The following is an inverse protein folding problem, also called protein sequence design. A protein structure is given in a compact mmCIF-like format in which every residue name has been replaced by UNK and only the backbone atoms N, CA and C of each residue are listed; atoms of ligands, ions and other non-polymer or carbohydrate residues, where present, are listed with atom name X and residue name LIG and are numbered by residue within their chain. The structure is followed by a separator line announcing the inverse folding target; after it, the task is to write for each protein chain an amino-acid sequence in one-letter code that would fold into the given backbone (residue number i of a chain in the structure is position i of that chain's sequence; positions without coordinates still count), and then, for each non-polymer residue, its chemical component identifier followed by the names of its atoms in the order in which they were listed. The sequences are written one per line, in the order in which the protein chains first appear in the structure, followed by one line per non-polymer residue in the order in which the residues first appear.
data_IF_482251981570
#
_entry.id   IF_482251981570
#
_cell.length_a   1.000
_cell.length_b   1.000
_cell.length_c   1.000
_cell.angle_alpha   90.00
_cell.angle_beta   90.00
_cell.angle_gamma   90.00
#
_symmetry.space_group_name_H-M   'P 1'
#
loop_
_entity.id
_entity.type
_entity.pdbx_description
1 polymer ?
#
# COMPACT_ATOMS: atom_id res chain seq x y z
N UNK A 1 -17.83 78.77 -24.22
CA UNK A 1 -17.27 77.77 -23.84
C UNK A 1 -15.88 77.92 -24.32
N UNK A 2 -14.70 78.21 -23.92
CA UNK A 2 -13.95 76.96 -23.15
C UNK A 2 -14.08 75.77 -23.84
N UNK A 3 -12.68 75.28 -24.05
CA UNK A 3 -11.24 75.43 -23.92
C UNK A 3 -10.57 75.01 -24.72
N UNK A 4 -8.84 74.42 -25.01
CA UNK A 4 -7.39 73.94 -25.06
C UNK A 4 -7.89 72.74 -26.21
N UNK A 5 -7.21 73.16 -27.34
CA UNK A 5 -5.68 72.96 -26.97
C UNK A 5 -4.99 71.68 -26.63
N UNK A 6 -4.41 71.24 -27.74
CA UNK A 6 -3.11 70.11 -27.95
C UNK A 6 -3.42 69.03 -27.51
N UNK A 7 -2.76 67.92 -28.29
CA UNK A 7 -1.19 67.05 -28.42
C UNK A 7 -1.10 65.87 -28.69
N UNK A 8 -0.22 65.73 -29.54
CA UNK A 8 0.50 64.37 -30.05
C UNK A 8 1.23 64.03 -29.33
N UNK A 9 1.56 62.63 -28.69
CA UNK A 9 2.42 62.09 -27.70
C UNK A 9 2.53 60.68 -28.30
N UNK A 10 3.27 60.82 -29.32
CA UNK A 10 4.62 59.60 -29.22
C UNK A 10 4.59 57.97 -28.77
N UNK A 11 4.73 56.88 -29.67
CA UNK A 11 5.19 56.00 -29.08
C UNK A 11 6.55 56.01 -28.01
N UNK A 12 5.80 55.27 -26.54
CA UNK A 12 6.64 54.55 -25.67
C UNK A 12 6.34 53.11 -25.35
N UNK A 13 6.93 52.48 -26.47
CA UNK A 13 7.72 50.86 -25.94
C UNK A 13 8.23 50.60 -24.72
N UNK A 14 7.51 50.41 -24.24
CA UNK A 14 7.69 50.36 -22.82
C UNK A 14 8.43 48.46 -22.53
N UNK A 15 9.65 48.25 -22.90
CA UNK A 15 10.64 47.11 -22.93
C UNK A 15 10.85 46.90 -21.58
N UNK A 16 9.55 46.51 -20.53
CA UNK A 16 10.01 45.72 -19.34
C UNK A 16 11.14 44.77 -19.33
N UNK A 17 12.50 44.75 -19.58
CA UNK A 17 13.44 44.15 -19.89
C UNK A 17 13.07 43.35 -17.72
N UNK A 18 13.91 41.79 -18.17
CA UNK A 18 13.73 41.16 -16.96
C UNK A 18 14.05 41.74 -15.89
N UNK A 19 12.91 41.46 -14.43
CA UNK A 19 13.20 41.40 -13.28
C UNK A 19 13.49 39.83 -12.90
N UNK A 20 14.49 39.29 -12.93
CA UNK A 20 15.35 37.57 -12.25
C UNK A 20 14.35 37.87 -10.98
N UNK A 21 13.07 37.34 -11.14
CA UNK A 21 13.05 37.07 -9.76
C UNK A 21 13.27 35.59 -9.41
N UNK A 22 14.52 35.89 -8.77
CA UNK A 22 14.96 34.56 -7.76
C UNK A 22 13.79 34.62 -7.09
N UNK A 23 13.11 33.33 -7.36
CA UNK A 23 11.91 32.77 -5.49
C UNK A 23 12.65 32.09 -4.84
N UNK A 24 13.11 33.47 -3.89
CA UNK A 24 13.49 32.44 -2.69
C UNK A 24 12.59 31.79 -2.33
N UNK A 25 13.20 30.58 -2.57
CA UNK A 25 12.28 29.43 -1.67
C UNK A 25 12.36 29.31 -0.40
N UNK A 26 10.91 29.66 0.08
CA UNK A 26 10.99 29.96 1.50
C UNK A 26 11.95 28.56 2.19
N UNK A 27 12.62 28.77 3.16
CA UNK A 27 13.36 27.52 3.42
C UNK A 27 12.95 27.70 5.08
N UNK A 28 12.12 28.20 5.60
CA UNK A 28 10.37 27.74 6.32
C UNK A 28 9.89 26.65 6.00
N UNK A 29 9.64 25.23 6.40
CA UNK A 29 8.69 23.92 6.49
C UNK A 29 7.06 24.99 6.43
N UNK A 30 6.40 25.07 5.50
CA UNK A 30 5.40 25.65 5.36
C UNK A 30 4.12 25.60 6.25
N UNK A 31 4.87 24.04 6.54
CA UNK A 31 3.79 23.42 7.20
C UNK A 31 3.68 23.39 9.25
N UNK A 32 4.92 23.38 9.75
CA UNK A 32 5.58 24.06 10.86
C UNK A 32 4.66 24.72 11.73
N UNK A 33 4.36 23.09 13.02
CA UNK A 33 3.39 23.96 14.07
C UNK A 33 1.95 24.06 13.96
N UNK A 34 1.52 23.40 12.45
CA UNK A 34 -0.04 23.05 12.16
C UNK A 34 -0.32 22.06 13.23
N UNK A 35 -1.35 22.15 13.48
CA UNK A 35 -2.02 20.79 13.61
C UNK A 35 -2.85 19.57 12.87
N UNK A 36 -3.06 18.53 13.47
CA UNK A 36 -2.60 17.01 12.63
C UNK A 36 -4.32 17.61 11.50
N UNK A 37 -5.59 18.04 11.87
CA UNK A 37 -6.69 18.61 11.50
C UNK A 37 -6.24 19.34 9.81
N UNK A 38 -5.69 20.52 10.58
CA UNK A 38 -5.59 20.98 9.68
C UNK A 38 -4.36 20.21 8.51
N UNK A 39 -3.36 20.03 8.84
CA UNK A 39 -2.96 19.31 7.95
C UNK A 39 -3.68 18.01 6.84
N UNK A 40 -4.70 17.26 7.77
CA UNK A 40 -5.08 16.51 6.98
C UNK A 40 -6.61 17.44 6.11
N UNK A 41 -6.86 18.54 6.20
CA UNK A 41 -7.77 19.57 5.81
C UNK A 41 -6.97 19.63 3.93
N UNK A 42 -5.84 20.16 3.96
CA UNK A 42 -4.89 20.30 3.26
C UNK A 42 -4.22 18.93 2.39
N UNK A 43 -4.21 18.01 2.84
CA UNK A 43 -3.60 16.40 2.24
C UNK A 43 -4.37 16.12 1.21
N UNK A 44 -3.46 15.82 0.07
CA UNK A 44 -4.47 14.69 -0.71
C UNK A 44 -4.03 13.67 -0.86
N UNK A 45 -4.64 12.79 -1.43
CA UNK A 45 -4.26 11.61 -1.88
C UNK A 45 -3.99 11.08 -3.56
N UNK A 46 -2.68 11.33 -4.09
CA UNK A 46 -2.17 10.99 -5.18
C UNK A 46 -1.82 9.92 -4.82
N UNK A 47 -2.26 8.68 -6.30
CA UNK A 47 -1.55 7.40 -6.03
C UNK A 47 -0.14 7.59 -6.27
N UNK A 48 0.52 6.56 -5.78
CA UNK A 48 2.23 6.55 -6.43
C UNK A 48 2.54 6.95 -7.92
N UNK A 49 2.46 6.40 -8.53
CA UNK A 49 2.65 6.60 -9.92
C UNK A 49 2.41 8.52 -10.90
N UNK A 50 1.25 8.82 -10.25
CA UNK A 50 0.75 10.15 -10.73
C UNK A 50 1.98 10.99 -9.76
N UNK A 51 2.48 10.54 -8.38
CA UNK A 51 3.24 11.69 -7.65
C UNK A 51 4.67 11.31 -8.26
N UNK A 52 4.99 10.09 -8.96
CA UNK A 52 6.40 9.92 -9.30
C UNK A 52 6.42 10.36 -10.92
N UNK A 53 5.08 10.26 -11.64
CA UNK A 53 5.51 10.76 -13.38
C UNK A 53 5.25 12.10 -13.46
N UNK A 54 4.48 13.08 -12.06
CA UNK A 54 4.11 13.96 -12.54
C UNK A 54 4.47 14.98 -11.29
N UNK A 55 5.67 14.66 -10.60
CA UNK A 55 6.62 15.15 -9.18
C UNK A 55 6.62 17.11 -8.86
N UNK A 56 6.65 17.07 -10.43
CA UNK A 56 6.46 19.19 -10.36
C UNK A 56 5.03 19.18 -9.84
N UNK A 57 4.03 18.63 -10.60
CA UNK A 57 2.53 19.14 -9.90
C UNK A 57 2.38 18.62 -8.50
N UNK A 58 3.27 18.11 -7.45
CA UNK A 58 2.86 17.49 -6.13
C UNK A 58 4.31 18.20 -5.39
N UNK A 59 5.00 18.78 -5.38
CA UNK A 59 6.31 19.58 -5.16
C UNK A 59 5.21 20.35 -4.28
N UNK A 60 5.64 20.46 -2.84
CA UNK A 60 5.21 21.62 -1.83
C UNK A 60 3.55 20.95 -1.53
N UNK A 61 2.80 20.61 -2.01
CA UNK A 61 2.01 19.70 -1.32
C UNK A 61 1.95 18.68 -0.55
N UNK A 62 0.82 18.97 0.36
CA UNK A 62 1.16 17.69 1.58
C UNK A 62 0.13 16.37 0.76
N UNK A 63 0.82 15.47 0.66
CA UNK A 63 0.21 14.01 0.47
C UNK A 63 -0.40 12.78 1.90
N UNK A 64 -1.04 12.40 1.41
CA UNK A 64 -1.26 10.79 2.22
C UNK A 64 -1.44 9.62 2.00
N UNK A 65 -0.44 9.15 2.92
CA UNK A 65 0.25 7.66 1.94
C UNK A 65 -0.51 6.87 3.41
N UNK A 66 -0.79 5.20 2.82
CA UNK A 66 -0.62 4.29 3.61
C UNK A 66 0.81 3.55 3.54
N UNK A 67 1.23 3.00 4.23
CA UNK A 67 2.50 1.95 3.67
C UNK A 67 3.17 1.18 4.81
N UNK A 68 4.22 0.27 3.88
CA UNK A 68 5.39 -0.40 5.41
C UNK A 68 6.66 0.07 4.77
N UNK A 69 7.37 0.07 6.25
CA UNK A 69 8.71 0.39 5.97
C UNK A 69 9.40 -0.39 6.01
N UNK A 70 9.66 -0.27 4.46
CA UNK A 70 11.07 -1.67 4.07
C UNK A 70 12.39 -1.48 4.57
N UNK A 71 12.77 -0.31 5.21
CA UNK A 71 13.53 0.12 5.75
C UNK A 71 13.82 1.08 6.61
N UNK A 72 15.17 1.25 7.26
CA UNK A 72 14.69 2.19 8.48
C UNK A 72 15.88 2.44 9.14
N UNK A 73 16.82 3.54 8.82
CA UNK A 73 17.72 4.51 9.08
C UNK A 73 17.93 5.25 10.16
N UNK A 74 18.61 4.81 10.81
CA UNK A 74 18.24 6.17 11.87
C UNK A 74 20.11 7.16 12.12
N UNK A 75 20.23 8.40 12.39
CA UNK A 75 21.52 8.92 12.57
C UNK A 75 20.92 10.01 13.84
N UNK A 76 21.24 10.19 15.31
CA UNK A 76 21.08 10.91 16.10
C UNK A 76 19.73 11.39 16.30
N UNK A 77 18.82 10.32 16.22
CA UNK A 77 17.31 10.98 16.29
C UNK A 77 16.57 11.12 15.01
N UNK A 78 17.37 11.30 13.94
CA UNK A 78 16.49 11.37 12.62
C UNK A 78 16.55 10.35 11.46
N UNK A 79 15.19 10.16 11.04
CA UNK A 79 15.21 8.78 10.30
C UNK A 79 15.13 9.07 8.70
N UNK A 80 15.67 8.04 8.21
CA UNK A 80 15.70 7.89 7.06
C UNK A 80 14.68 6.93 6.66
N UNK A 81 13.60 7.12 6.59
CA UNK A 81 12.72 5.64 5.94
C UNK A 81 12.71 5.15 4.21
N UNK A 82 12.43 4.03 4.30
CA UNK A 82 11.62 3.73 2.92
C UNK A 82 10.30 3.01 2.91
N UNK A 83 9.33 3.96 2.85
CA UNK A 83 7.91 3.58 2.98
C UNK A 83 7.47 2.48 1.45
N UNK A 84 6.96 1.68 1.64
CA UNK A 84 6.19 0.76 0.21
C UNK A 84 4.85 1.00 0.48
N UNK A 85 4.18 1.67 -1.04
CA UNK A 85 2.86 2.33 -0.44
C UNK A 85 2.12 1.00 -1.24
N UNK A 86 2.51 0.10 -1.99
CA UNK A 86 1.94 -0.69 -3.13
C UNK A 86 2.63 -2.03 -2.63
N UNK A 87 1.36 -2.95 -1.73
CA UNK A 87 1.38 -4.37 -1.74
C UNK A 87 1.68 -5.42 -2.81
N UNK A 88 2.62 -6.13 -2.98
CA UNK A 88 2.30 -7.47 -3.88
C UNK A 88 0.94 -8.21 -3.93
N UNK A 89 1.10 -9.08 -4.88
CA UNK A 89 -0.45 -9.84 -4.69
C UNK A 89 -0.27 -11.32 -3.50
N UNK A 90 0.83 -10.91 -2.73
CA UNK A 90 1.43 -11.83 -1.83
C UNK A 90 1.05 -10.96 0.04
N UNK A 91 0.31 -10.01 -0.49
CA UNK A 91 1.11 -8.72 1.00
C UNK A 91 1.94 -7.97 1.52
N UNK A 92 2.99 -8.64 0.64
CA UNK A 92 4.57 -8.36 0.93
C UNK A 92 4.59 -6.88 0.41
N UNK A 93 5.15 -5.68 1.01
CA UNK A 93 5.21 -4.09 0.26
C UNK A 93 6.56 -4.12 -0.21
N UNK A 94 6.61 -4.25 -1.09
CA UNK A 94 7.82 -4.26 -2.11
C UNK A 94 7.21 -2.78 -3.28
N UNK A 95 6.45 -2.49 -3.56
CA UNK A 95 6.82 -1.23 -5.04
C UNK A 95 6.23 0.15 -4.05
N UNK A 96 6.27 0.77 -4.79
CA UNK A 96 5.64 2.27 -4.24
C UNK A 96 6.51 3.18 -3.50
N UNK A 97 7.99 2.82 -3.26
CA UNK A 97 8.44 3.25 -2.39
C UNK A 97 9.04 4.68 -2.67
N UNK A 98 8.46 5.56 -1.14
CA UNK A 98 9.09 6.47 -1.19
C UNK A 98 10.22 7.08 -0.28
N UNK A 99 10.98 7.52 -0.44
CA UNK A 99 12.07 8.76 0.75
C UNK A 99 11.41 8.99 1.67
N UNK A 100 11.44 9.08 2.48
CA UNK A 100 10.95 9.37 3.62
C UNK A 100 11.54 9.91 4.91
N UNK A 101 12.11 11.66 4.93
CA UNK A 101 13.11 12.34 5.59
C UNK A 101 12.07 12.29 7.11
N UNK A 102 12.14 11.74 8.72
CA UNK A 102 10.98 11.94 9.20
C UNK A 102 12.42 12.06 10.81
N UNK A 103 11.61 12.46 11.31
CA UNK A 103 12.35 13.85 12.45
C UNK A 103 12.37 12.68 14.34
N UNK A 104 11.58 11.77 14.05
CA UNK A 104 11.46 10.99 15.16
C UNK A 104 10.42 11.56 16.36
N UNK A 105 10.06 12.85 16.12
CA UNK A 105 9.59 13.54 17.46
C UNK A 105 7.80 12.42 17.28
N UNK A 106 7.30 12.17 16.76
CA UNK A 106 6.02 10.94 17.01
C UNK A 106 6.38 10.05 17.31
N UNK A 107 7.12 9.20 17.58
CA UNK A 107 7.80 7.90 18.17
C UNK A 107 8.60 7.53 17.31
N UNK A 108 8.83 6.24 18.07
CA UNK A 108 10.33 5.63 17.17
C UNK A 108 9.46 4.51 16.36
N UNK A 109 10.31 4.72 14.83
CA UNK A 109 9.60 3.64 13.56
C UNK A 109 10.69 2.23 13.58
N UNK A 110 9.99 1.01 13.40
CA UNK A 110 10.94 -0.26 13.15
C UNK A 110 10.67 -0.32 11.34
N UNK A 111 11.68 -1.24 11.07
CA UNK A 111 11.13 -2.13 9.65
C UNK A 111 10.04 -3.24 9.81
N UNK A 112 9.09 -3.24 8.57
CA UNK A 112 7.65 -4.04 8.74
C UNK A 112 6.75 -2.98 9.49
N UNK A 113 7.03 -1.98 10.37
CA UNK A 113 5.67 -1.32 10.78
C UNK A 113 4.85 -0.69 9.59
N UNK A 114 3.38 -0.69 9.85
CA UNK A 114 2.50 -0.24 8.82
C UNK A 114 2.42 0.48 9.65
N UNK A 115 2.29 2.09 8.43
CA UNK A 115 2.69 3.43 8.69
C UNK A 115 1.59 4.20 8.06
N UNK A 116 0.68 5.10 8.90
CA UNK A 116 -0.14 6.47 8.49
C UNK A 116 0.72 7.69 8.19
N UNK A 117 1.28 8.03 7.20
CA UNK A 117 1.23 9.18 7.45
C UNK A 117 1.08 10.25 6.45
N UNK A 118 1.17 11.65 7.04
CA UNK A 118 1.11 12.35 5.88
C UNK A 118 2.40 13.57 5.92
N UNK A 119 2.90 13.44 4.40
CA UNK A 119 4.12 14.12 3.80
C UNK A 119 4.22 15.39 2.81
N UNK A 120 4.76 16.32 3.28
CA UNK A 120 4.94 17.20 2.34
C UNK A 120 5.91 16.88 1.15
N UNK A 121 5.67 16.53 -0.27
CA UNK A 121 6.73 16.71 -1.05
C UNK A 121 7.19 17.10 -1.78
N UNK A 122 8.82 16.62 -1.63
CA UNK A 122 9.94 17.83 -1.79
C UNK A 122 9.82 17.79 -2.87
N UNK A 123 10.28 16.19 -3.92
CA UNK A 123 11.07 15.89 -5.52
C UNK A 123 11.03 14.44 -5.87
N UNK A 124 12.33 14.24 -6.02
CA UNK A 124 12.68 13.15 -6.56
C UNK A 124 14.02 12.89 -5.74
N UNK A 125 14.51 11.67 -5.27
CA UNK A 125 15.70 11.63 -4.63
C UNK A 125 16.10 10.35 -5.28
N UNK A 126 17.29 10.23 -5.56
CA UNK A 126 17.83 9.03 -6.27
C UNK A 126 19.35 8.66 -5.60
N UNK A 127 19.46 7.66 -5.17
CA UNK A 127 20.28 7.28 -3.99
C UNK A 127 21.10 5.88 -4.79
N UNK A 128 21.95 5.52 -4.40
CA UNK A 128 22.83 4.04 -4.58
C UNK A 128 22.09 3.38 -3.81
N UNK A 129 21.62 1.87 -4.64
CA UNK A 129 21.90 0.70 -4.06
C UNK A 129 22.88 0.37 -3.39
N UNK A 130 22.82 -0.96 -2.76
CA UNK A 130 23.57 -2.15 -2.08
C UNK A 130 24.98 -2.67 -2.97
N UNK A 131 23.99 -3.00 -4.66
CA UNK A 131 24.52 -3.38 -6.02
C UNK A 131 24.83 -2.41 -6.83
N UNK A 132 25.00 -1.20 -6.17
CA UNK A 132 25.93 -0.10 -7.07
C UNK A 132 25.12 0.41 -8.49
N UNK A 133 23.92 -0.13 -8.25
CA UNK A 133 22.98 0.50 -9.00
C UNK A 133 22.06 1.88 -8.41
N UNK A 134 22.14 2.77 -9.44
CA UNK A 134 20.90 4.25 -9.03
C UNK A 134 19.40 3.80 -9.09
N UNK A 135 19.07 4.18 -7.97
CA UNK A 135 17.37 4.26 -7.78
C UNK A 135 16.95 5.59 -7.69
N UNK A 136 15.57 6.13 -8.52
CA UNK A 136 15.26 7.51 -7.97
C UNK A 136 13.55 6.79 -7.90
N UNK A 137 13.52 7.79 -6.69
CA UNK A 137 12.19 7.79 -5.61
C UNK A 137 11.75 8.88 -5.34
N UNK A 138 10.33 8.82 -5.50
CA UNK A 138 9.83 10.59 -4.83
C UNK A 138 10.28 10.40 -3.02
N UNK A 139 10.45 11.90 -2.59
CA UNK A 139 11.04 12.06 -1.49
C UNK A 139 9.58 12.77 -1.00
N UNK A 140 9.23 12.65 0.72
CA UNK A 140 8.73 13.30 1.54
C UNK A 140 9.22 13.68 2.38
N UNK A 141 9.09 14.94 2.97
CA UNK A 141 8.88 15.14 4.76
C UNK A 141 7.99 14.85 5.02
N UNK A 142 8.30 13.98 6.49
CA UNK A 142 7.03 13.51 7.17
C UNK A 142 7.06 15.20 8.10
N UNK A 143 5.11 15.01 8.01
CA UNK A 143 4.56 16.12 8.86
C UNK A 143 4.11 15.79 10.18
N UNK A 144 3.17 14.24 9.89
CA UNK A 144 2.89 13.68 10.53
C UNK A 144 2.82 12.11 10.41
N UNK A 145 3.56 11.07 11.44
CA UNK A 145 3.16 9.46 11.23
C UNK A 145 2.83 9.18 12.48
N UNK A 146 2.11 7.99 11.97
CA UNK A 146 1.47 6.82 13.24
C UNK A 146 1.79 5.63 12.50
N UNK A 147 2.65 5.01 13.37
CA UNK A 147 2.60 3.69 13.33
C UNK A 147 1.42 3.18 13.59
N UNK A 148 0.52 2.32 12.57
CA UNK A 148 -0.80 1.90 12.45
C UNK A 148 0.15 0.29 13.62
N UNK A 149 -0.64 -0.41 14.50
CA UNK A 149 0.06 -1.38 15.53
C UNK A 149 -0.64 -2.49 13.77
N UNK A 150 0.20 -3.34 13.32
CA UNK A 150 -0.15 -4.11 12.52
C UNK A 150 -1.15 -4.75 12.71
N UNK A 151 -2.46 -4.05 11.78
CA UNK A 151 -3.86 -5.00 12.40
C UNK A 151 -3.19 -6.80 12.28
N UNK A 152 -3.13 -7.51 13.28
CA UNK A 152 -2.94 -8.69 13.63
C UNK A 152 -4.11 -9.00 12.39
N UNK A 153 -4.41 -9.32 11.29
CA UNK A 153 -5.11 -9.60 10.79
C UNK A 153 -6.24 -11.45 11.35
N UNK A 154 -6.76 -10.91 11.98
CA UNK A 154 -8.05 -11.76 12.58
C UNK A 154 -8.67 -10.58 12.39
N UNK A 155 -9.36 -11.02 10.98
CA UNK A 155 -11.07 -10.53 10.46
C UNK A 155 -11.41 -11.60 11.64
N UNK A 156 -12.41 -11.25 12.59
CA UNK A 156 -13.27 -12.22 13.38
C UNK A 156 -14.50 -12.82 12.70
N UNK A 157 -13.69 -13.39 11.49
CA UNK A 157 -14.99 -14.44 10.45
C UNK A 157 -15.21 -14.77 11.56
N UNK A 158 -17.08 -14.90 12.10
CA UNK A 158 -17.58 -16.07 12.79
C UNK A 158 -17.43 -17.21 12.04
N UNK A 159 -17.58 -18.38 12.95
CA UNK A 159 -17.04 -19.77 12.37
C UNK A 159 -18.08 -20.03 11.48
N UNK A 160 -19.43 -19.39 11.39
CA UNK A 160 -20.27 -19.47 10.60
C UNK A 160 -20.09 -18.96 9.20
N UNK A 161 -19.78 -17.77 9.04
CA UNK A 161 -19.26 -16.84 8.06
C UNK A 161 -18.66 -17.93 6.81
N UNK A 162 -17.95 -18.89 6.64
CA UNK A 162 -17.15 -19.56 6.26
C UNK A 162 -17.53 -21.16 5.94
N UNK A 163 -17.94 -21.44 4.48
CA UNK A 163 -17.16 -22.67 4.39
C UNK A 163 -18.43 -23.98 4.08
N UNK A 164 -18.68 -24.41 3.09
CA UNK A 164 -19.52 -25.75 2.88
C UNK A 164 -18.35 -26.61 2.01
N UNK A 165 -17.49 -27.27 3.39
CA UNK A 165 -16.28 -27.75 2.81
C UNK A 165 -16.92 -29.30 2.53
N UNK A 166 -16.41 -29.61 1.44
CA UNK A 166 -16.52 -31.36 0.87
C UNK A 166 -15.22 -31.46 0.65
N UNK A 167 -14.15 -32.84 1.16
CA UNK A 167 -13.24 -33.38 1.21
C UNK A 167 -13.96 -34.66 -0.01
N UNK A 168 -13.31 -34.79 -1.03
CA UNK A 168 -13.01 -35.75 -1.86
C UNK A 168 -11.76 -36.34 -2.36
N UNK A 169 -11.53 -37.78 -2.25
CA UNK A 169 -10.25 -38.40 -2.22
C UNK A 169 -10.26 -38.42 -3.92
N UNK A 170 -9.23 -37.50 -4.94
CA UNK A 170 -9.33 -38.02 -6.37
C UNK A 170 -8.15 -38.31 -6.72
N UNK A 171 -8.17 -39.47 -7.79
CA UNK A 171 -7.15 -40.01 -8.53
C UNK A 171 -7.37 -39.43 -9.81
N UNK A 172 -6.19 -38.46 -10.02
CA UNK A 172 -5.85 -38.28 -11.13
C UNK A 172 -5.49 -39.52 -12.58
N UNK A 173 -6.28 -39.66 -13.61
CA UNK A 173 -6.02 -40.71 -14.28
C UNK A 173 -5.06 -40.06 -15.15
N UNK A 174 -4.09 -40.81 -14.54
CA UNK A 174 -2.67 -40.58 -15.11
C UNK A 174 -1.72 -40.47 -14.12
N UNK A 175 -1.50 -40.33 -13.16
CA UNK A 175 -1.33 -40.59 -12.04
C UNK A 175 -1.04 -41.89 -11.04
N UNK A 176 0.10 -42.35 -10.50
CA UNK A 176 0.01 -43.41 -10.12
C UNK A 176 -0.10 -43.00 -8.70
N UNK A 177 -0.21 -41.93 -7.98
CA UNK A 177 -0.28 -41.51 -6.71
C UNK A 177 -1.41 -40.76 -6.43
N UNK A 178 -2.47 -40.61 -5.57
CA UNK A 178 -3.09 -41.13 -5.26
C UNK A 178 -3.61 -39.11 -4.28
N UNK A 179 -4.26 -38.58 -4.82
CA UNK A 179 -4.36 -37.01 -3.94
C UNK A 179 -5.31 -36.82 -2.91
N UNK A 180 -5.29 -35.89 -1.74
CA UNK A 180 -6.54 -35.78 -1.54
C UNK A 180 -7.20 -34.37 -1.96
N UNK A 181 -8.05 -33.75 -2.29
CA UNK A 181 -8.06 -32.52 -2.64
C UNK A 181 -9.74 -31.94 -1.84
N UNK A 182 -9.23 -31.35 -1.17
CA UNK A 182 -10.92 -30.09 -0.80
C UNK A 182 -11.27 -29.29 -1.52
N UNK A 183 -12.39 -29.24 -1.26
CA UNK A 183 -13.14 -28.24 -2.20
C UNK A 183 -14.17 -27.70 -1.28
N UNK A 184 -14.87 -26.30 -1.94
CA UNK A 184 -15.72 -25.71 -1.34
C UNK A 184 -16.26 -24.09 -1.63
N UNK A 185 -16.84 -23.40 -1.21
CA UNK A 185 -17.30 -22.35 -1.73
C UNK A 185 -17.01 -21.22 -0.47
N UNK A 186 -17.17 -19.91 -1.40
CA UNK A 186 -16.39 -18.84 -0.70
C UNK A 186 -17.73 -17.23 -1.73
N UNK A 187 -18.18 -16.86 -0.44
CA UNK A 187 -19.39 -16.15 -0.88
C UNK A 187 -18.98 -14.74 -0.53
N UNK A 188 -18.91 -13.75 -1.01
CA UNK A 188 -18.59 -12.45 -0.85
C UNK A 188 -19.96 -11.74 0.00
N UNK A 189 -20.62 -11.80 1.14
CA UNK A 189 -21.20 -10.61 1.82
C UNK A 189 -21.24 -9.73 2.14
N UNK A 190 -20.67 -9.17 1.72
CA UNK A 190 -19.79 -7.61 1.91
C UNK A 190 -20.87 -6.72 0.91
N UNK A 191 -20.48 -5.74 0.94
CA UNK A 191 -21.34 -4.77 -0.20
C UNK A 191 -20.31 -3.93 -0.65
N UNK A 192 -19.28 -4.46 -0.51
CA UNK A 192 -18.33 -4.41 -1.47
C UNK A 192 -17.70 -4.97 -1.97
N UNK A 193 -16.65 -5.00 -3.24
CA UNK A 193 -15.73 -5.90 -3.93
C UNK A 193 -14.84 -6.59 -3.29
N UNK A 194 -14.81 -7.73 -3.32
CA UNK A 194 -13.56 -8.36 -2.24
C UNK A 194 -12.63 -8.40 -3.86
N UNK A 195 -11.38 -7.33 -3.73
CA UNK A 195 -10.17 -7.18 -4.59
C UNK A 195 -9.27 -8.30 -4.49
N UNK A 196 -9.32 -9.15 -3.39
CA UNK A 196 -8.58 -10.42 -2.89
C UNK A 196 -8.17 -11.17 -1.88
N UNK A 197 -8.49 -12.42 -2.35
CA UNK A 197 -8.49 -13.09 -0.63
C UNK A 197 -7.74 -14.49 -1.31
N UNK A 198 -7.28 -15.45 -0.13
CA UNK A 198 -6.26 -16.21 -0.02
C UNK A 198 -7.28 -17.69 0.42
N UNK A 199 -7.49 -18.56 0.45
CA UNK A 199 -8.05 -20.10 1.16
C UNK A 199 -7.37 -21.02 1.00
N UNK A 200 -6.64 -20.91 2.76
CA UNK A 200 -5.40 -21.69 3.23
C UNK A 200 -6.38 -22.86 3.51
N UNK A 201 -5.82 -23.81 2.44
CA UNK A 201 -6.71 -25.33 3.20
C UNK A 201 -5.45 -25.97 4.22
N UNK A 202 -5.57 -26.37 5.34
CA UNK A 202 -4.60 -27.25 6.24
C UNK A 202 -5.48 -28.74 5.86
N UNK A 203 -4.53 -30.04 5.71
CA UNK A 203 -4.96 -31.58 5.52
C UNK A 203 -4.44 -31.86 7.35
N UNK A 204 -5.29 -32.57 7.91
CA UNK A 204 -4.83 -33.29 8.57
C UNK A 204 -4.72 -34.83 9.09
N UNK A 205 -4.23 -35.31 9.74
CA UNK A 205 -3.98 -36.84 10.25
C UNK A 205 -5.35 -37.18 10.96
N UNK A 206 -5.91 -36.49 11.78
CA UNK A 206 -7.00 -36.76 12.08
C UNK A 206 -7.78 -35.15 12.59
N UNK A 207 -9.22 -35.54 12.55
CA UNK A 207 -9.39 -34.13 13.44
C UNK A 207 -9.11 -33.42 14.34
N UNK A 208 -8.04 -33.64 15.48
CA UNK A 208 -7.46 -33.31 16.33
C UNK A 208 -5.87 -33.63 16.03
N UNK A 209 -5.38 -34.36 15.03
CA UNK A 209 -4.54 -34.71 14.89
C UNK A 209 -2.96 -33.12 14.16
N UNK A 210 -1.87 -33.90 14.25
CA UNK A 210 -0.91 -32.87 13.05
C UNK A 210 -1.71 -32.44 12.02
N UNK A 211 -0.70 -31.41 11.85
CA UNK A 211 -1.20 -30.70 10.25
C UNK A 211 -0.16 -31.10 9.64
N UNK A 212 -0.11 -32.19 8.35
CA UNK A 212 0.31 -32.68 7.59
C UNK A 212 1.05 -31.87 6.10
N UNK A 213 -0.23 -31.26 5.55
CA UNK A 213 0.28 -30.42 4.29
C UNK A 213 -0.95 -28.94 4.68
N UNK A 214 0.02 -28.04 4.40
CA UNK A 214 -1.13 -26.85 3.59
C UNK A 214 -0.68 -26.38 2.63
N UNK A 215 -1.86 -25.89 1.76
CA UNK A 215 -1.99 -25.55 0.30
C UNK A 215 -3.08 -24.36 -0.12
N UNK A 216 -3.26 -23.72 -0.91
CA UNK A 216 -3.65 -22.59 -0.55
C UNK A 216 -4.28 -22.28 -2.12
N UNK A 217 -5.71 -21.96 -1.92
CA UNK A 217 -6.12 -21.48 -3.70
C UNK A 217 -6.05 -19.76 -3.63
N UNK A 218 -6.41 -18.97 -4.91
CA UNK A 218 -6.74 -17.61 -4.43
C UNK A 218 -7.65 -17.08 -5.32
N UNK A 219 -8.64 -16.06 -5.13
CA UNK A 219 -9.85 -15.24 -5.29
C UNK A 219 -9.48 -13.74 -5.10
N UNK A 220 -9.99 -13.17 -6.64
CA UNK A 220 -9.58 -11.68 -6.95
C UNK A 220 -10.90 -11.02 -7.37
N UNK A 221 -11.11 -10.18 -7.59
CA UNK A 221 -12.52 -9.13 -7.92
C UNK A 221 -13.67 -10.25 -7.71
N UNK A 222 -13.52 -10.63 -6.54
CA UNK A 222 -15.41 -11.11 -6.03
C UNK A 222 -16.08 -10.26 -5.47
N UNK A 223 -17.55 -10.21 -6.87
CA UNK A 223 -18.18 -8.91 -6.09
C UNK A 223 -18.98 -9.27 -5.29
N UNK A 224 -20.25 -7.81 -4.99
CA UNK A 224 -21.33 -8.28 -4.03
C UNK A 224 -21.89 -9.62 -3.70
N UNK A 225 -22.26 -10.69 -2.79
CA UNK A 225 -23.08 -11.63 -3.22
C UNK A 225 -22.81 -13.15 -4.19
N UNK A 226 -20.93 -12.67 -4.95
CA UNK A 226 -20.52 -13.57 -5.79
C UNK A 226 -20.10 -14.88 -5.00
N UNK A 227 -19.98 -15.77 -5.36
CA UNK A 227 -19.65 -17.22 -5.08
C UNK A 227 -18.38 -17.64 -6.21
N UNK A 228 -17.75 -18.04 -5.10
CA UNK A 228 -15.74 -18.46 -5.76
C UNK A 228 -16.07 -20.01 -5.44
N UNK A 229 -15.83 -20.70 -6.13
CA UNK A 229 -15.40 -22.26 -5.67
C UNK A 229 -13.98 -22.59 -5.89
N UNK A 230 -13.22 -23.06 -4.59
CA UNK A 230 -12.16 -23.14 -4.41
C UNK A 230 -11.56 -24.43 -4.98
N UNK A 231 -10.60 -24.98 -5.28
CA UNK A 231 -10.01 -26.59 -5.42
C UNK A 231 -8.47 -26.71 -4.81
N UNK A 232 -8.28 -26.92 -3.79
CA UNK A 232 -6.95 -27.32 -3.05
C UNK A 232 -6.55 -28.58 -3.01
N UNK A 233 -5.48 -29.21 -3.86
CA UNK A 233 -5.02 -30.68 -3.77
C UNK A 233 -3.60 -30.57 -3.04
N UNK A 234 -3.75 -31.79 -2.54
CA UNK A 234 -2.64 -32.21 -1.49
C UNK A 234 -1.56 -33.23 -1.86
N UNK A 235 -0.36 -32.66 -2.52
CA UNK A 235 0.55 -33.33 -2.98
C UNK A 235 1.58 -34.01 -2.69
N UNK A 236 1.35 -33.91 -0.78
CA UNK A 236 2.21 -35.31 -0.03
C UNK A 236 1.32 -35.90 0.99
N UNK A 237 2.14 -37.10 1.13
CA UNK A 237 1.52 -38.33 2.02
C UNK A 237 -0.18 -38.25 2.15
N UNK A 238 -0.66 -39.05 0.68
CA UNK A 238 -2.05 -37.91 0.86
C UNK A 238 -2.69 -39.55 1.14
N UNK A 239 -1.96 -40.74 1.62
CA UNK A 239 -3.04 -41.86 2.55
C UNK A 239 -2.95 -41.54 4.22
N UNK A 240 -2.48 -40.32 4.11
CA UNK A 240 -2.18 -40.18 6.14
C UNK A 240 -3.07 -39.49 6.10
N UNK A 241 -3.69 -38.22 5.18
CA UNK A 241 -4.82 -37.57 5.51
C UNK A 241 -6.22 -37.99 5.90
N UNK A 242 -6.62 -37.27 6.42
CA UNK A 242 -8.56 -38.03 6.82
C UNK A 242 -9.03 -36.91 6.95
N UNK A 243 -8.42 -35.65 7.09
CA UNK A 243 -9.65 -34.56 7.55
C UNK A 243 -8.30 -33.04 7.05
N UNK A 244 -9.57 -32.14 6.69
CA UNK A 244 -9.32 -31.06 6.04
C UNK A 244 -9.91 -29.70 6.88
N UNK A 245 -9.94 -28.77 6.75
CA UNK A 245 -10.09 -27.58 7.29
C UNK A 245 -9.44 -26.38 6.31
N UNK A 246 -10.32 -25.42 5.94
CA UNK A 246 -10.00 -23.98 5.31
C UNK A 246 -10.29 -22.81 6.04
N UNK A 247 -9.55 -22.02 5.76
CA UNK A 247 -10.01 -20.64 6.46
C UNK A 247 -9.26 -19.16 5.40
N UNK A 248 -10.07 -18.42 5.38
CA UNK A 248 -9.72 -16.80 4.27
C UNK A 248 -8.98 -16.47 5.49
N UNK A 249 -8.08 -16.32 4.69
CA UNK A 249 -6.76 -15.15 5.28
C UNK A 249 -6.02 -14.31 3.74
N UNK A 250 -5.73 -13.03 4.73
CA UNK A 250 -5.48 -11.94 3.69
C UNK A 250 -6.37 -11.45 2.61
N UNK A 251 -7.61 -11.43 3.29
CA UNK A 251 -8.46 -10.88 2.45
C UNK A 251 -8.76 -9.14 2.35
N UNK A 252 -9.24 -8.52 1.69
CA UNK A 252 -8.72 -7.24 0.72
C UNK A 252 -10.17 -6.54 0.44
N UNK A 253 -10.76 -5.92 1.06
CA UNK A 253 -12.04 -5.17 0.20
C UNK A 253 -11.63 -3.81 -0.44
N UNK A 254 -12.66 -3.31 -1.66
CA UNK A 254 -12.00 -2.18 -2.47
C UNK A 254 -12.58 -0.96 -1.58
#
# INVERSE_FOLDING_TARGET
MRKDIGLIWVFILFVAIAMCGCTDVPTGNRYDGMSLQEIQSVAINPGYDSVFRGIEQYQGKVIHITGQVIQAQSDSGRYILRVATIPTLFGQYTDGVYWVNYDGSQGRVRESDLVDMYGEVIGLRTYETVLGSSKTIPELRSLHLSSKAVPTPTPTLNPDDFLILKMDSLRDEGDYVKHNVARGTIQNTAKANLAYASVQVSFYESENGPVIATSSDYVSNLGPGEIFEYKVVNYKDAERVSYARAKIVNARFD
#
